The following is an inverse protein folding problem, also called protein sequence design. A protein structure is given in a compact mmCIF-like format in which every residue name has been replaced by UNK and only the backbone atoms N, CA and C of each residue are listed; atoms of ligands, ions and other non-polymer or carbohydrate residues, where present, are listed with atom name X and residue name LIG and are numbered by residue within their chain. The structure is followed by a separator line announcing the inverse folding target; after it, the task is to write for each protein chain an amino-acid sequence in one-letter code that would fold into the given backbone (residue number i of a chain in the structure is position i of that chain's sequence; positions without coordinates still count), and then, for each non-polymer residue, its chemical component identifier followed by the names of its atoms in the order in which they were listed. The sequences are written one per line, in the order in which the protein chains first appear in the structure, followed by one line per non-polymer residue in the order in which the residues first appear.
data_IF_200576330639
#
_entry.id   IF_200576330639
#
_cell.length_a   1.000
_cell.length_b   1.000
_cell.length_c   1.000
_cell.angle_alpha   90.00
_cell.angle_beta   90.00
_cell.angle_gamma   90.00
#
_symmetry.space_group_name_H-M   'P 1'
#
loop_
_entity.id
_entity.type
_entity.pdbx_description
1 polymer ?
#
# COMPACT_ATOMS: atom_id res chain seq x y z
N UNK A 1 23.36 -13.33 6.87
CA UNK A 1 22.06 -13.14 6.42
C UNK A 1 21.70 -11.70 6.65
N UNK A 2 21.21 -11.38 4.77
CA UNK A 2 20.86 -9.69 4.64
C UNK A 2 20.14 -8.87 5.98
N UNK A 3 20.03 -8.32 6.51
CA UNK A 3 18.33 -8.31 7.00
C UNK A 3 17.85 -7.54 6.52
N UNK A 4 16.62 -7.85 6.20
CA UNK A 4 15.64 -7.19 5.31
C UNK A 4 14.79 -6.12 5.64
N UNK A 5 14.85 -5.20 5.15
CA UNK A 5 14.05 -3.84 5.72
C UNK A 5 12.63 -3.91 6.24
N UNK A 6 12.00 -3.36 6.88
CA UNK A 6 10.81 -3.86 7.98
C UNK A 6 9.47 -3.69 6.35
N UNK A 7 9.92 -2.69 5.64
CA UNK A 7 8.58 -2.51 4.48
C UNK A 7 8.27 -3.93 4.10
N UNK A 8 9.43 -4.05 3.22
CA UNK A 8 9.85 -5.68 2.80
C UNK A 8 9.30 -6.49 3.63
N UNK A 9 9.61 -6.56 4.44
CA UNK A 9 8.53 -8.04 5.68
C UNK A 9 7.33 -7.75 5.73
N UNK A 10 6.78 -6.47 5.58
CA UNK A 10 5.54 -6.06 5.71
C UNK A 10 5.04 -6.52 4.34
N UNK A 11 5.33 -5.98 3.41
CA UNK A 11 4.88 -6.95 1.54
C UNK A 11 4.82 -8.29 1.88
N UNK A 12 6.05 -8.56 2.41
CA UNK A 12 5.96 -10.50 2.09
C UNK A 12 4.77 -11.25 3.12
N UNK A 13 4.36 -10.40 4.59
CA UNK A 13 3.40 -11.10 5.19
C UNK A 13 1.80 -10.35 4.46
N UNK A 14 2.02 -9.32 4.58
CA UNK A 14 0.40 -8.93 3.90
C UNK A 14 0.47 -10.05 2.55
N UNK A 15 1.40 -9.88 1.90
CA UNK A 15 1.19 -10.93 0.75
C UNK A 15 0.47 -12.49 0.79
N UNK A 16 1.16 -13.22 1.73
CA UNK A 16 1.59 -14.16 2.80
C UNK A 16 -0.12 -14.55 3.18
N UNK A 17 -0.36 -13.35 3.40
CA UNK A 17 -2.18 -13.48 4.11
C UNK A 17 -3.09 -13.09 3.51
N UNK A 18 -3.22 -13.12 2.00
CA UNK A 18 -3.73 -12.95 0.90
C UNK A 18 -4.45 -14.53 0.55
N UNK A 19 -6.20 -14.52 0.92
CA UNK A 19 -6.98 -15.61 1.02
C UNK A 19 -6.74 -16.26 -0.25
N UNK A 20 -6.90 -17.67 -0.21
CA UNK A 20 -6.39 -18.68 -1.09
C UNK A 20 -7.63 -18.75 -2.24
N UNK A 21 -8.58 -18.06 -2.08
CA UNK A 21 -9.26 -17.90 -3.10
C UNK A 21 -9.42 -16.43 -3.97
N UNK A 22 -8.41 -15.79 -3.72
CA UNK A 22 -7.89 -14.46 -4.02
C UNK A 22 -6.77 -14.73 -5.21
N UNK A 23 -6.87 -14.33 -6.32
CA UNK A 23 -5.58 -13.98 -6.89
C UNK A 23 -4.75 -12.55 -6.74
N UNK A 24 -2.94 -13.21 -6.52
CA UNK A 24 -2.59 -11.69 -6.37
C UNK A 24 -1.25 -11.40 -7.20
N UNK A 25 -0.88 -10.42 -7.53
CA UNK A 25 0.50 -10.15 -8.40
C UNK A 25 0.67 -9.31 -8.16
N UNK A 26 2.26 -8.79 -7.61
CA UNK A 26 3.51 -8.09 -7.15
C UNK A 26 3.56 -7.51 -8.47
N UNK A 27 3.42 -6.12 -8.38
CA UNK A 27 4.46 -5.70 -9.46
C UNK A 27 5.74 -5.61 -9.27
N UNK A 28 6.86 -5.73 -10.73
CA UNK A 28 8.17 -5.83 -10.59
C UNK A 28 8.82 -3.95 -10.48
N UNK A 29 9.64 -3.91 -9.34
CA UNK A 29 9.99 -3.01 -9.65
C UNK A 29 10.83 -2.81 -11.04
N UNK A 30 11.09 -1.20 -11.60
CA UNK A 30 11.56 -1.04 -12.82
C UNK A 30 13.18 -1.47 -12.68
N UNK A 31 13.59 -2.35 -13.34
CA UNK A 31 14.66 -2.59 -13.49
C UNK A 31 15.62 -1.52 -14.46
N UNK A 32 16.08 -0.28 -14.32
CA UNK A 32 17.29 0.15 -14.73
C UNK A 32 18.71 -0.32 -14.75
N UNK A 33 18.47 -1.92 -15.44
CA UNK A 33 19.82 -2.17 -15.49
C UNK A 33 20.76 -2.00 -17.20
N UNK A 34 21.51 -0.55 -16.79
CA UNK A 34 22.37 0.04 -17.57
C UNK A 34 23.60 -1.63 -17.68
N UNK A 35 23.60 -2.24 -18.95
CA UNK A 35 24.48 -3.20 -19.53
C UNK A 35 25.70 -1.88 -20.53
N UNK A 36 25.59 -0.80 -19.94
CA UNK A 36 26.91 -0.04 -20.60
C UNK A 36 26.84 1.34 -20.57
N UNK A 37 28.18 1.86 -20.38
CA UNK A 37 28.37 3.36 -20.69
C UNK A 37 27.51 4.56 -20.24
N UNK A 38 27.77 5.56 -19.18
CA UNK A 38 27.20 6.55 -18.99
C UNK A 38 25.94 6.96 -19.50
N UNK A 39 24.65 6.66 -18.26
CA UNK A 39 23.74 7.28 -18.09
C UNK A 39 23.58 8.70 -18.76
N UNK A 40 22.89 8.92 -20.48
CA UNK A 40 22.64 10.24 -20.39
C UNK A 40 21.07 10.10 -21.18
N UNK A 41 20.93 8.73 -21.27
CA UNK A 41 19.37 8.43 -21.67
C UNK A 41 18.52 7.31 -20.52
N UNK A 42 18.80 7.32 -19.47
CA UNK A 42 17.78 6.97 -18.15
C UNK A 42 16.18 7.68 -18.32
N UNK A 43 15.61 7.68 -19.28
CA UNK A 43 14.74 9.05 -19.10
C UNK A 43 13.01 8.40 -19.10
N UNK A 44 13.20 6.79 -19.23
CA UNK A 44 11.62 6.24 -19.04
C UNK A 44 12.11 5.34 -18.13
N UNK A 45 12.10 5.01 -16.81
CA UNK A 45 11.64 4.11 -15.67
C UNK A 45 10.36 4.11 -15.57
N UNK A 46 9.87 3.35 -15.88
CA UNK A 46 7.95 2.95 -15.78
C UNK A 46 7.67 2.90 -14.41
N UNK A 47 7.01 3.68 -13.82
CA UNK A 47 6.77 3.47 -12.41
C UNK A 47 5.10 2.79 -12.57
N UNK A 48 5.37 1.35 -11.06
CA UNK A 48 4.07 1.37 -11.10
C UNK A 48 2.91 2.06 -10.50
N UNK A 49 1.64 1.79 -10.68
CA UNK A 49 0.53 2.69 -10.09
C UNK A 49 0.17 2.31 -8.67
N UNK A 50 0.54 1.21 -8.04
CA UNK A 50 0.67 0.71 -6.58
C UNK A 50 2.00 -0.59 -6.89
N UNK A 51 1.80 -0.93 -5.26
CA UNK A 51 2.87 -2.53 -4.95
C UNK A 51 1.99 -3.88 -5.39
N UNK A 52 0.91 -3.59 -5.37
CA UNK A 52 -0.04 -5.25 -5.64
C UNK A 52 -0.86 -4.88 -6.50
N UNK A 53 -1.52 -5.86 -7.04
CA UNK A 53 -3.01 -6.01 -7.82
C UNK A 53 -3.47 -7.55 -7.08
N UNK A 54 -4.91 -7.29 -6.55
CA UNK A 54 -5.60 -8.34 -5.58
C UNK A 54 -7.24 -8.27 -6.97
N UNK A 55 -7.11 -9.59 -7.57
CA UNK A 55 -8.23 -9.89 -7.91
C UNK A 55 -9.20 -10.74 -6.57
N UNK A 56 -10.09 -10.36 -5.96
CA UNK A 56 -11.05 -10.71 -5.37
C UNK A 56 -12.56 -11.66 -6.44
N UNK A 57 -13.45 -12.59 -5.47
CA UNK A 57 -14.53 -12.95 -6.19
C UNK A 57 -15.17 -11.36 -7.71
N UNK A 58 -15.38 -10.11 -6.45
CA UNK A 58 -16.31 -9.06 -6.86
C UNK A 58 -15.20 -7.97 -7.72
N UNK A 59 -14.38 -7.99 -7.13
CA UNK A 59 -13.57 -6.23 -7.42
C UNK A 59 -11.79 -6.77 -7.52
N UNK A 60 -11.36 -5.97 -8.23
CA UNK A 60 -10.16 -5.55 -8.88
C UNK A 60 -9.22 -4.60 -7.42
N UNK A 61 -8.37 -5.23 -6.89
CA UNK A 61 -8.01 -4.66 -5.45
C UNK A 61 -6.54 -3.56 -5.78
N UNK A 62 -6.46 -2.39 -5.80
CA UNK A 62 -5.11 -1.97 -6.33
C UNK A 62 -4.30 -1.49 -4.86
N UNK A 63 -3.52 -1.72 -4.49
CA UNK A 63 -2.68 -1.80 -3.22
C UNK A 63 -1.22 -1.19 -2.96
N UNK A 64 -1.01 -0.29 -2.69
CA UNK A 64 -0.04 0.56 -2.42
C UNK A 64 0.19 0.25 -0.66
N UNK A 65 1.63 -0.22 -0.19
CA UNK A 65 1.67 -0.59 0.63
C UNK A 65 2.95 0.58 1.84
N UNK A 66 2.53 1.20 2.61
CA UNK A 66 4.22 1.69 3.30
C UNK A 66 3.85 1.18 5.15
N UNK A 67 4.93 1.27 5.67
CA UNK A 67 5.61 1.01 6.79
C UNK A 67 6.46 1.72 7.37
N UNK A 68 5.56 2.49 8.63
CA UNK A 68 6.60 3.40 9.53
C UNK A 68 6.97 3.36 10.45
N UNK A 69 8.17 3.41 11.27
CA UNK A 69 7.98 3.16 12.95
C UNK A 69 7.58 5.01 13.20
N UNK A 70 6.57 5.19 14.29
CA UNK A 70 6.19 6.06 14.44
C UNK A 70 4.38 6.39 14.23
N UNK A 71 4.08 7.60 14.80
CA UNK A 71 2.76 7.89 14.88
C UNK A 71 1.57 8.79 13.89
N UNK A 72 3.04 8.85 13.15
CA UNK A 72 2.42 9.25 11.40
C UNK A 72 3.48 8.99 10.04
N UNK A 73 2.86 8.85 9.56
CA UNK A 73 3.38 8.59 7.74
C UNK A 73 3.21 10.34 7.40
N UNK A 74 4.93 10.21 7.08
CA UNK A 74 5.24 11.42 6.16
C UNK A 74 4.74 11.58 4.58
N UNK A 75 4.31 12.86 4.27
CA UNK A 75 3.71 12.81 2.99
C UNK A 75 4.77 12.16 2.07
N UNK A 76 6.17 12.76 1.86
CA UNK A 76 7.21 12.09 1.44
C UNK A 76 7.29 10.50 0.99
N UNK A 77 6.92 9.80 1.90
CA UNK A 77 6.78 8.12 2.19
C UNK A 77 5.96 7.68 0.67
N UNK A 78 5.28 8.62 0.22
CA UNK A 78 4.34 8.39 -1.25
C UNK A 78 4.25 8.73 -1.84
N UNK A 79 4.81 8.26 -2.89
CA UNK A 79 4.71 9.14 -4.62
C UNK A 79 3.45 9.27 -4.88
N UNK A 80 3.65 10.62 -5.85
CA UNK A 80 2.67 11.81 -5.69
C UNK A 80 1.99 10.68 -7.26
N UNK A 81 2.68 10.19 -7.94
CA UNK A 81 2.05 9.65 -9.03
C UNK A 81 1.12 8.50 -8.74
N UNK A 82 1.29 8.08 -7.57
CA UNK A 82 0.73 6.85 -6.89
C UNK A 82 -0.47 7.27 -6.35
N UNK A 83 -0.44 8.36 -5.85
CA UNK A 83 -1.81 9.15 -5.26
C UNK A 83 -2.78 9.50 -6.57
N UNK A 84 -2.27 10.44 -7.23
CA UNK A 84 -3.00 10.99 -8.58
C UNK A 84 -3.15 9.69 -9.53
N UNK A 85 -2.71 8.73 -9.68
CA UNK A 85 -2.77 7.62 -10.65
C UNK A 85 -4.34 6.78 -9.66
N UNK A 86 -4.02 6.39 -9.02
CA UNK A 86 -5.15 5.82 -7.81
C UNK A 86 -6.23 6.37 -7.41
N UNK A 87 -5.96 7.57 -6.92
CA UNK A 87 -7.46 8.33 -7.03
C UNK A 87 -8.51 8.58 -8.12
N UNK A 88 -7.70 8.64 -9.16
CA UNK A 88 -8.77 9.13 -10.80
C UNK A 88 -9.02 7.80 -10.96
N UNK A 89 -8.79 6.62 -10.65
CA UNK A 89 -9.65 5.39 -11.44
C UNK A 89 -11.34 5.47 -11.04
N UNK A 90 -11.82 5.78 -11.98
CA UNK A 90 -13.45 5.72 -12.15
C UNK A 90 -13.67 4.78 -12.55
N UNK A 91 -13.86 3.19 -11.94
CA UNK A 91 -14.61 1.64 -12.18
C UNK A 91 -15.14 1.18 -11.39
N UNK A 92 -16.29 1.20 -10.84
CA UNK A 92 -17.14 0.17 -10.24
C UNK A 92 -16.45 -1.22 -9.58
N UNK A 93 -15.67 -1.43 -10.47
CA UNK A 93 -15.17 -2.58 -9.72
C UNK A 93 -14.06 -2.84 -9.60
N UNK A 94 -13.05 -2.02 -9.99
CA UNK A 94 -11.37 -1.37 -9.04
C UNK A 94 -11.64 -0.41 -8.10
N UNK A 95 -10.92 -1.23 -6.96
CA UNK A 95 -11.37 -0.14 -5.53
C UNK A 95 -9.25 -0.09 -5.38
N UNK A 96 -9.10 0.84 -4.67
CA UNK A 96 -7.94 1.65 -4.73
C UNK A 96 -7.10 1.88 -3.25
N UNK A 97 -6.69 1.33 -2.57
CA UNK A 97 -6.30 2.03 -1.38
C UNK A 97 -4.94 1.52 -1.10
N UNK A 98 -4.49 2.57 -0.11
CA UNK A 98 -3.36 2.66 0.48
C UNK A 98 -3.34 1.99 2.13
N UNK A 99 -2.55 0.97 2.02
CA UNK A 99 -2.29 -0.03 3.50
C UNK A 99 -1.18 0.75 4.38
N UNK A 100 -1.38 1.42 5.38
CA UNK A 100 -1.08 1.83 6.61
C UNK A 100 -0.40 1.24 7.53
N UNK A 101 0.76 0.69 7.64
CA UNK A 101 1.24 -0.38 8.73
C UNK A 101 2.60 0.88 9.71
N UNK A 102 1.55 1.19 10.95
CA UNK A 102 2.32 1.85 12.75
C UNK A 102 3.01 1.07 13.06
N UNK A 103 3.92 0.73 12.62
CA UNK A 103 5.36 -0.35 13.45
C UNK A 103 4.77 -0.40 15.16
N UNK A 104 4.94 0.84 15.65
CA UNK A 104 5.55 1.02 16.83
C UNK A 104 3.97 0.47 17.36
N UNK A 105 2.60 0.82 16.74
CA UNK A 105 1.82 0.78 17.39
C UNK A 105 0.82 -0.97 16.89
N UNK A 106 1.57 -1.16 16.27
CA UNK A 106 0.88 -2.47 15.52
C UNK A 106 -0.25 -2.88 15.05
N UNK A 107 -0.28 -1.56 14.27
CA UNK A 107 -1.65 -1.66 13.84
C UNK A 107 -1.37 -1.07 12.32
N UNK A 108 -2.74 -1.40 11.07
CA UNK A 108 -3.00 -1.48 10.12
C UNK A 108 -3.91 -1.07 9.76
N UNK A 109 -4.10 -0.14 8.38
CA UNK A 109 -5.20 0.64 8.22
C UNK A 109 -5.38 0.45 6.52
N UNK A 110 -6.40 0.68 5.88
CA UNK A 110 -6.08 0.75 4.43
C UNK A 110 -7.49 2.05 4.02
N UNK A 111 -6.98 2.65 3.48
CA UNK A 111 -7.37 4.16 3.08
C UNK A 111 -7.98 4.22 1.79
N UNK A 112 -9.02 4.58 1.58
CA UNK A 112 -9.29 4.73 -0.21
C UNK A 112 -8.50 6.07 -0.70
N UNK A 113 -8.01 5.10 -1.71
CA UNK A 113 -7.35 6.47 -2.12
C UNK A 113 -7.73 7.99 -3.27
N UNK A 114 -9.13 8.10 -3.13
CA UNK A 114 -9.61 9.45 -3.61
C UNK A 114 -9.73 10.22 -1.72
N UNK A 115 -10.09 9.24 -0.66
CA UNK A 115 -9.76 9.85 0.60
C UNK A 115 -8.70 10.34 1.16
N UNK A 116 -7.93 9.33 0.79
CA UNK A 116 -6.54 9.64 0.99
C UNK A 116 -5.78 11.28 0.26
N UNK A 117 -6.24 11.55 -1.09
CA UNK A 117 -6.07 12.61 -1.96
C UNK A 117 -6.43 14.04 -1.11
N UNK A 118 -7.84 13.73 -1.04
CA UNK A 118 -8.46 14.92 -0.34
C UNK A 118 -7.91 15.39 0.50
N UNK A 119 -7.63 13.96 1.97
CA UNK A 119 -6.75 14.54 3.03
C UNK A 119 -5.56 15.51 2.67
N UNK A 120 -4.78 14.94 2.06
CA UNK A 120 -3.69 15.34 1.20
C UNK A 120 -3.54 16.95 0.79
N UNK A 121 -4.48 17.04 0.10
CA UNK A 121 -5.07 18.36 -0.52
C UNK A 121 -5.31 19.39 0.51
N UNK A 122 -6.08 19.06 1.44
CA UNK A 122 -7.24 20.14 2.62
C UNK A 122 -6.22 20.40 3.74
N UNK A 123 -5.27 18.94 4.24
CA UNK A 123 -4.49 18.96 5.42
C UNK A 123 -3.09 20.11 6.16
N UNK A 124 -3.51 20.71 6.41
CA UNK A 124 -2.70 21.57 7.38
C UNK A 124 -1.39 21.42 7.68
N UNK A 125 -1.07 20.20 7.52
CA UNK A 125 0.07 19.35 7.58
C UNK A 125 0.91 18.61 6.93
N UNK A 126 2.08 17.41 6.69
CA UNK A 126 2.97 16.95 5.75
C UNK A 126 2.83 15.84 6.36
N UNK A 127 2.01 15.35 6.78
CA UNK A 127 2.06 13.83 7.32
C UNK A 127 0.28 13.22 7.58
N UNK A 128 0.32 11.84 7.53
CA UNK A 128 -0.98 11.38 7.53
C UNK A 128 -1.09 10.64 9.43
N UNK A 129 -1.47 11.00 10.32
CA UNK A 129 -1.46 10.56 11.55
C UNK A 129 -2.33 9.39 12.21
N UNK A 130 -1.82 8.42 12.68
CA UNK A 130 -2.71 6.90 13.10
C UNK A 130 -3.74 7.16 13.37
N UNK A 131 -4.23 8.36 13.89
CA UNK A 131 -5.49 8.85 14.60
C UNK A 131 -6.52 8.86 13.13
N UNK A 132 -6.04 10.34 12.30
CA UNK A 132 -6.64 10.13 11.65
C UNK A 132 -7.31 9.10 10.80
N UNK A 133 -5.92 7.57 10.72
CA UNK A 133 -5.99 6.80 9.99
C UNK A 133 -7.30 5.75 10.69
N UNK A 134 -7.41 6.19 11.87
CA UNK A 134 -7.99 5.17 12.75
C UNK A 134 -9.73 5.73 12.27
N UNK A 135 -9.99 6.97 12.31
CA UNK A 135 -11.00 7.97 12.00
C UNK A 135 -11.73 7.30 10.59
N UNK A 136 -10.60 7.20 10.06
CA UNK A 136 -11.41 7.49 8.38
C UNK A 136 -10.82 6.48 7.29
N UNK A 137 -10.13 4.97 8.19
CA UNK A 137 -9.74 4.09 7.51
C UNK A 137 -10.35 2.34 7.90
N UNK A 138 -10.14 1.42 7.12
CA UNK A 138 -10.45 0.39 7.54
C UNK A 138 -9.56 -0.28 8.50
N UNK A 139 -9.53 -0.73 9.71
CA UNK A 139 -8.66 -1.28 10.07
C UNK A 139 -8.54 -3.26 9.60
N UNK A 140 -7.06 -3.54 9.15
CA UNK A 140 -7.32 -4.64 9.15
C UNK A 140 -6.30 -4.93 10.57
N UNK A 141 -6.64 -6.26 10.82
CA UNK A 141 -6.25 -6.85 12.10
C UNK A 141 -4.96 -7.40 11.63
N UNK A 142 -3.89 -7.71 12.44
CA UNK A 142 -2.69 -8.10 11.98
C UNK A 142 -2.40 -9.08 13.18
N UNK A 143 -2.34 -10.16 12.79
CA UNK A 143 -1.92 -10.94 14.16
C UNK A 143 -0.05 -11.60 14.27
N UNK A 144 0.27 -10.64 15.21
CA UNK A 144 1.70 -11.25 15.49
C UNK A 144 2.29 -12.24 16.23
N UNK A 145 3.01 -13.43 15.34
CA UNK A 145 3.65 -14.63 15.85
C UNK A 145 4.67 -14.64 16.54
N UNK A 146 5.53 -13.88 16.12
CA UNK A 146 6.73 -13.81 17.07
C UNK A 146 7.72 -12.39 16.50
N UNK A 147 7.79 -12.28 15.27
CA UNK A 147 8.56 -11.28 14.52
C UNK A 147 7.82 -11.08 13.49
N UNK A 148 7.10 -12.04 12.70
CA UNK A 148 6.40 -12.02 11.39
C UNK A 148 4.42 -11.60 11.85
N UNK A 149 3.71 -11.08 11.24
CA UNK A 149 2.35 -11.05 11.05
C UNK A 149 1.74 -11.88 10.47
N UNK A 150 0.31 -12.32 10.62
CA UNK A 150 -0.68 -12.26 9.65
C UNK A 150 -1.73 -11.44 9.32
N UNK A 151 -2.06 -11.46 8.30
CA UNK A 151 -3.29 -10.38 8.59
C UNK A 151 -4.77 -10.92 7.80
N UNK A 152 -5.72 -10.19 8.17
CA UNK A 152 -7.43 -10.64 8.43
C UNK A 152 -7.31 -10.26 7.35
N UNK A 153 -7.26 -10.33 6.02
CA UNK A 153 -7.40 -9.95 4.49
C UNK A 153 -8.36 -10.23 3.86
N UNK A 154 -9.21 -11.72 4.44
CA UNK A 154 -10.38 -12.23 4.05
C UNK A 154 -11.72 -10.95 4.51
N UNK A 155 -12.00 -10.23 5.47
CA UNK A 155 -12.84 -9.90 6.38
C UNK A 155 -12.85 -8.01 5.26
N UNK A 156 -11.37 -8.11 5.48
CA UNK A 156 -11.26 -6.20 4.45
C UNK A 156 -11.40 -6.89 3.03
N UNK A 157 -11.32 -7.26 2.54
CA UNK A 157 -11.74 -7.93 1.28
C UNK A 157 -13.06 -7.95 0.70
N UNK A 158 -14.23 -8.43 1.60
CA UNK A 158 -15.44 -9.11 2.03
C UNK A 158 -16.28 -7.89 2.49
N UNK A 159 -15.68 -6.90 3.02
CA UNK A 159 -16.27 -5.39 3.65
C UNK A 159 -15.52 -4.55 2.43
N UNK A 160 -15.55 -4.51 1.17
CA UNK A 160 -14.75 -3.56 0.66
C UNK A 160 -16.99 -3.81 -0.36
N UNK A 161 -17.51 -3.01 0.18
CA UNK A 161 -18.73 -2.61 -1.12
C UNK A 161 -19.15 -1.14 -1.64
N UNK A 162 -19.81 -1.05 -2.71
CA UNK A 162 -20.31 0.01 -2.95
C UNK A 162 -21.45 0.82 -1.97
#
# INVERSE_FOLDING_TARGET
MVKKNPGKLFEEDFKKSVPEDCWIYRFKDGTANFGGTKNENVRFQAHNICDFQVMTNDYLVLLELKSHAGASIPFNCIRSNQIEEMSNIQHSKIKAYFIFNFRDYEKTYAIEAKELKEYIDTANRRSIPLGWCKANGIEIIGNKKKIRYGYELKRFFEGIQD
#
